data_IF_417140543999
#
_entry.id   IF_417140543999
#
_cell.length_a   1.000
_cell.length_b   1.000
_cell.length_c   1.000
_cell.angle_alpha   90.00
_cell.angle_beta   90.00
_cell.angle_gamma   90.00
#
_symmetry.space_group_name_H-M   'P 1'
#
loop_
_entity.id
_entity.type
_entity.pdbx_description
1 polymer ?
#
# COMPACT_ATOMS: atom_id res chain seq x y z
N UNK A 1 2.21 -5.39 29.97
CA UNK A 1 2.05 -4.07 29.73
C UNK A 1 1.59 -3.46 28.17
N UNK A 2 0.63 -2.96 28.30
CA UNK A 2 -0.06 -2.58 27.01
C UNK A 2 1.30 -1.90 26.13
N UNK A 3 1.03 -2.15 25.14
CA UNK A 3 1.93 -0.89 23.93
C UNK A 3 1.72 0.65 23.97
N UNK A 4 1.88 0.92 22.99
CA UNK A 4 1.61 2.16 22.59
C UNK A 4 -0.12 2.55 22.84
N UNK A 5 -0.84 1.42 21.39
CA UNK A 5 -2.07 1.56 21.82
C UNK A 5 -2.77 1.12 23.40
N UNK A 6 -3.22 2.04 24.22
CA UNK A 6 -4.17 1.91 25.72
C UNK A 6 -5.58 2.07 25.59
N UNK A 7 -5.55 1.06 27.06
CA UNK A 7 -7.70 0.35 26.65
C UNK A 7 -8.18 1.93 27.19
N UNK A 8 -9.45 2.21 26.33
CA UNK A 8 -10.15 3.00 26.49
C UNK A 8 -11.35 2.37 27.78
N UNK A 9 -10.77 2.63 29.04
CA UNK A 9 -12.20 2.34 29.98
C UNK A 9 -13.46 2.68 29.62
N UNK A 10 -14.06 3.14 28.56
CA UNK A 10 -15.54 3.48 28.68
C UNK A 10 -15.88 2.56 26.94
N UNK A 11 -14.82 2.40 26.56
CA UNK A 11 -15.12 1.37 25.26
C UNK A 11 -14.82 -0.34 26.03
N UNK A 12 -14.33 -0.61 27.17
CA UNK A 12 -14.12 -1.68 28.06
C UNK A 12 -15.49 -1.98 28.83
N UNK A 13 -15.78 -0.70 29.40
CA UNK A 13 -17.26 -0.40 29.97
C UNK A 13 -18.09 -1.11 29.36
N UNK A 14 -18.49 -0.54 28.26
CA UNK A 14 -19.60 -0.96 27.38
C UNK A 14 -19.37 -2.80 26.87
N UNK A 15 -17.94 -3.11 26.56
CA UNK A 15 -18.10 -4.39 26.37
C UNK A 15 -18.15 -5.39 27.60
N UNK A 16 -18.20 -4.72 28.74
CA UNK A 16 -18.26 -5.50 29.64
C UNK A 16 -19.92 -5.52 29.73
N UNK A 17 -20.80 -4.73 29.75
CA UNK A 17 -22.23 -4.35 29.67
C UNK A 17 -22.91 -5.66 28.75
N UNK A 18 -22.05 -5.28 27.91
CA UNK A 18 -22.70 -6.24 26.24
C UNK A 18 -22.48 -7.68 27.17
N UNK A 19 -21.47 -8.14 27.25
CA UNK A 19 -21.75 -9.67 28.17
C UNK A 19 -22.31 -10.21 29.13
N UNK A 20 -22.83 -8.61 30.44
CA UNK A 20 -24.10 -8.72 30.88
C UNK A 20 -25.37 -8.82 30.68
N UNK A 21 -25.45 -8.29 29.47
CA UNK A 21 -26.81 -8.69 28.64
C UNK A 21 -27.32 -9.61 27.80
N UNK A 22 -25.69 -10.26 27.26
CA UNK A 22 -25.85 -11.30 25.90
C UNK A 22 -26.09 -12.79 26.92
N UNK A 23 -25.73 -12.91 28.10
CA UNK A 23 -25.78 -13.44 29.29
C UNK A 23 -26.99 -13.20 30.03
N UNK A 24 -27.82 -12.28 29.51
CA UNK A 24 -29.36 -11.86 30.66
C UNK A 24 -28.75 -11.71 32.33
N UNK A 25 -27.57 -11.31 32.52
CA UNK A 25 -27.81 -11.14 33.75
C UNK A 25 -27.82 -9.38 34.06
N UNK A 26 -27.75 -9.25 35.77
CA UNK A 26 -28.33 -8.52 36.36
C UNK A 26 -26.86 -8.07 36.82
N UNK A 27 -26.56 -6.90 37.32
CA UNK A 27 -25.02 -5.84 37.83
C UNK A 27 -24.82 -6.86 39.12
N UNK A 28 -26.23 -7.44 40.03
CA UNK A 28 -25.83 -8.25 41.14
C UNK A 28 -25.10 -9.36 40.80
N UNK A 29 -26.03 -10.17 39.68
CA UNK A 29 -25.40 -11.30 39.52
C UNK A 29 -24.14 -11.67 39.01
N UNK A 30 -23.78 -10.78 37.95
CA UNK A 30 -22.94 -10.80 37.55
C UNK A 30 -21.63 -10.29 38.69
N UNK A 31 -21.44 -9.48 39.47
CA UNK A 31 -21.43 -8.99 40.88
C UNK A 31 -20.81 -10.38 41.82
N UNK A 32 -21.68 -10.93 41.91
CA UNK A 32 -21.64 -12.67 42.38
C UNK A 32 -21.01 -12.94 41.86
N UNK A 33 -21.05 -13.39 40.52
CA UNK A 33 -19.90 -15.07 39.81
C UNK A 33 -18.40 -13.90 39.72
N UNK A 34 -18.38 -12.57 39.87
CA UNK A 34 -16.67 -12.22 39.67
C UNK A 34 -16.19 -12.09 41.42
N UNK A 35 -17.18 -11.91 42.41
CA UNK A 35 -16.53 -11.92 43.80
C UNK A 35 -16.79 -10.45 43.85
N UNK A 36 -17.58 -9.77 42.96
CA UNK A 36 -17.43 -7.56 43.64
C UNK A 36 -18.46 -7.45 43.57
N UNK A 37 -18.53 -6.21 44.67
CA UNK A 37 -19.82 -5.28 44.44
C UNK A 37 -20.67 -5.08 43.25
N UNK A 38 -21.73 -4.85 43.46
CA UNK A 38 -22.68 -4.00 42.23
C UNK A 38 -22.26 -2.75 41.90
N UNK A 39 -21.90 -1.90 43.01
CA UNK A 39 -21.68 -0.06 42.54
C UNK A 39 -20.01 -0.82 41.72
N UNK A 40 -19.00 -1.32 42.32
CA UNK A 40 -17.96 -1.54 41.18
C UNK A 40 -18.27 -2.20 39.93
N UNK A 41 -19.21 -2.75 40.19
CA UNK A 41 -19.32 -3.68 38.38
C UNK A 41 -19.69 -2.39 37.77
N UNK A 42 -20.92 -1.53 38.48
CA UNK A 42 -21.35 -0.30 37.45
C UNK A 42 -20.36 0.68 37.12
N UNK A 43 -19.59 0.51 38.14
CA UNK A 43 -18.09 2.25 37.89
C UNK A 43 -17.45 1.17 36.34
N UNK A 44 -17.03 0.32 36.18
CA UNK A 44 -16.65 -0.04 35.47
C UNK A 44 -17.49 0.25 33.97
N UNK A 45 -18.80 -0.32 33.95
CA UNK A 45 -19.28 -0.49 32.97
C UNK A 45 -20.03 1.07 32.50
N UNK A 46 -19.71 2.01 33.31
CA UNK A 46 -19.98 2.98 32.91
C UNK A 46 -18.37 3.82 32.51
N UNK A 47 -17.65 3.36 32.75
CA UNK A 47 -16.14 3.65 32.67
C UNK A 47 -15.11 4.77 33.10
N UNK A 48 -15.87 4.51 34.41
CA UNK A 48 -15.33 5.79 35.20
C UNK A 48 -13.93 5.22 36.06
N UNK A 49 -14.00 3.87 35.88
CA UNK A 49 -12.35 3.09 36.36
C UNK A 49 -12.07 1.74 35.49
N UNK A 50 -11.17 1.67 34.78
CA UNK A 50 -10.70 0.66 33.81
C UNK A 50 -11.04 -0.77 34.75
N UNK A 51 -11.49 -1.83 34.48
CA UNK A 51 -11.51 -3.20 35.40
C UNK A 51 -10.20 -3.97 35.56
N UNK A 52 -9.59 -3.82 36.40
CA UNK A 52 -8.21 -4.86 36.70
C UNK A 52 -8.27 -6.67 35.70
N UNK A 53 -7.37 -6.44 35.13
CA UNK A 53 -6.92 -7.73 34.51
C UNK A 53 -7.42 -9.20 35.67
N UNK A 54 -7.44 -9.07 36.43
CA UNK A 54 -8.05 -10.74 37.39
C UNK A 54 -9.57 -10.21 36.69
N UNK A 55 -10.20 -9.45 36.60
CA UNK A 55 -11.63 -8.90 36.49
C UNK A 55 -11.83 -9.37 35.01
N UNK A 56 -11.13 -9.23 34.03
CA UNK A 56 -10.82 -9.62 32.93
C UNK A 56 -11.12 -10.55 32.10
N UNK A 57 -10.23 -11.11 33.18
CA UNK A 57 -9.44 -12.55 32.76
C UNK A 57 -10.49 -13.38 33.54
N UNK A 58 -11.57 -13.22 34.62
CA UNK A 58 -12.69 -13.94 34.84
C UNK A 58 -13.67 -13.92 33.84
N UNK A 59 -14.07 -12.54 33.19
CA UNK A 59 -14.94 -12.21 32.64
C UNK A 59 -14.44 -13.51 31.34
N UNK A 60 -13.68 -13.16 30.50
CA UNK A 60 -13.11 -13.62 29.31
C UNK A 60 -13.22 -15.36 29.56
N UNK A 61 -13.21 -15.88 31.00
CA UNK A 61 -13.63 -17.63 30.98
C UNK A 61 -14.98 -17.53 31.71
N UNK A 62 -15.41 -16.52 31.81
CA UNK A 62 -17.04 -17.23 31.78
C UNK A 62 -18.03 -16.78 30.40
N UNK A 63 -17.49 -15.70 29.66
CA UNK A 63 -18.38 -15.23 28.36
C UNK A 63 -17.53 -16.00 26.99
N UNK A 64 -16.13 -16.80 27.51
CA UNK A 64 -15.87 -17.43 25.90
C UNK A 64 -15.31 -16.18 25.03
N UNK A 65 -15.25 -14.96 25.52
CA UNK A 65 -14.41 -13.61 24.28
C UNK A 65 -13.10 -14.27 24.88
N UNK A 66 -12.38 -13.61 24.01
CA UNK A 66 -10.61 -13.34 24.21
C UNK A 66 -10.75 -12.31 25.10
N UNK A 67 -9.12 -11.91 25.67
CA UNK A 67 -8.57 -10.95 27.03
C UNK A 67 -8.69 -10.21 26.19
N UNK A 68 -8.11 -9.82 24.67
CA UNK A 68 -7.90 -8.85 23.94
C UNK A 68 -9.20 -7.99 23.66
N UNK A 69 -10.66 -8.73 23.45
CA UNK A 69 -11.67 -8.54 23.04
C UNK A 69 -12.77 -7.33 23.72
N UNK A 70 -11.94 -7.61 25.14
CA UNK A 70 -12.90 -6.98 26.17
C UNK A 70 -11.44 -5.03 26.07
N UNK A 71 -10.65 -5.20 26.18
CA UNK A 71 -9.68 -3.83 25.41
C UNK A 71 -9.74 -3.07 24.41
N UNK A 72 -9.87 -3.96 23.37
CA UNK A 72 -9.69 -3.22 22.27
C UNK A 72 -10.76 -3.72 21.24
N UNK A 73 -11.68 -4.44 21.48
CA UNK A 73 -12.72 -4.91 20.63
C UNK A 73 -12.04 -5.97 19.43
N UNK A 74 -12.79 -6.28 18.29
CA UNK A 74 -12.01 -7.11 17.36
C UNK A 74 -10.88 -6.68 17.12
N UNK A 75 -10.11 -7.67 16.01
CA UNK A 75 -8.66 -7.17 15.82
C UNK A 75 -8.77 -6.43 14.85
N UNK A 76 -9.65 -6.58 14.00
CA UNK A 76 -9.64 -5.24 13.03
C UNK A 76 -9.89 -4.06 13.72
N UNK A 77 -10.52 -3.73 14.36
CA UNK A 77 -10.37 -2.60 15.54
C UNK A 77 -9.17 -2.13 16.15
N UNK A 78 -9.13 -3.00 16.56
CA UNK A 78 -7.11 -2.90 17.30
C UNK A 78 -6.42 -2.39 15.94
N UNK A 79 -6.39 -2.84 14.96
CA UNK A 79 -5.11 -2.65 13.59
C UNK A 79 -5.82 -1.50 13.40
N UNK A 80 -6.69 -0.97 13.45
CA UNK A 80 -7.27 -0.06 13.37
C UNK A 80 -7.35 1.39 13.79
N UNK A 81 -7.25 1.04 15.27
CA UNK A 81 -6.95 1.95 16.20
C UNK A 81 -5.43 2.48 16.52
N UNK A 82 -4.41 1.51 15.90
CA UNK A 82 -3.18 1.83 15.89
C UNK A 82 -3.10 2.57 15.20
N UNK A 83 -2.95 2.18 13.35
CA UNK A 83 -2.79 2.87 12.44
C UNK A 83 -3.24 4.00 12.64
N UNK A 84 -4.55 4.34 13.29
CA UNK A 84 -5.32 5.76 13.31
C UNK A 84 -4.37 6.69 14.13
N UNK A 85 -3.76 5.89 15.36
CA UNK A 85 -3.11 6.61 16.55
C UNK A 85 -1.73 6.95 15.55
N UNK A 86 -1.14 5.94 14.68
CA UNK A 86 0.20 6.75 14.56
C UNK A 86 0.01 7.20 12.90
N UNK A 87 -1.46 7.72 12.67
CA UNK A 87 -1.45 8.94 12.01
C UNK A 87 -2.47 8.75 10.49
N UNK A 88 -2.61 7.40 10.16
CA UNK A 88 -3.03 6.77 9.01
C UNK A 88 -4.35 6.79 9.17
N UNK A 89 -4.77 7.60 9.62
CA UNK A 89 -6.45 7.76 9.71
C UNK A 89 -7.09 7.68 7.91
N UNK A 90 -6.16 8.75 7.22
CA UNK A 90 -6.96 8.35 5.78
C UNK A 90 -6.36 7.47 5.03
N UNK A 91 -5.34 6.45 5.36
CA UNK A 91 -5.35 5.15 4.20
C UNK A 91 -6.29 4.06 5.19
N UNK A 92 -6.41 4.07 6.21
CA UNK A 92 -7.76 3.24 7.25
C UNK A 92 -8.87 3.49 6.76
N UNK A 93 -9.48 4.51 6.59
CA UNK A 93 -10.87 4.61 5.63
C UNK A 93 -11.12 4.82 3.99
N UNK A 94 -10.18 5.12 3.29
CA UNK A 94 -9.96 4.57 2.15
C UNK A 94 -9.52 3.71 1.29
N UNK A 95 -8.80 2.62 2.47
CA UNK A 95 -8.08 1.56 2.24
C UNK A 95 -8.36 0.51 3.04
N UNK A 96 -9.42 -0.07 3.40
CA UNK A 96 -10.04 -0.74 4.17
C UNK A 96 -9.53 -1.94 4.32
N UNK A 97 -9.27 -2.42 3.11
CA UNK A 97 -8.37 -3.65 2.76
C UNK A 97 -6.67 -4.25 3.78
N UNK A 98 -6.51 -2.94 3.83
CA UNK A 98 -5.02 -2.84 5.03
C UNK A 98 -5.28 -3.71 6.10
N UNK A 99 -6.02 -3.18 6.60
CA UNK A 99 -6.35 -3.79 7.75
C UNK A 99 -6.82 -5.17 7.72
N UNK A 100 -7.46 -5.44 7.08
CA UNK A 100 -7.83 -6.96 6.79
C UNK A 100 -6.67 -7.94 6.23
N UNK A 101 -6.12 -7.17 5.64
CA UNK A 101 -4.57 -7.87 4.89
C UNK A 101 -3.51 -8.34 5.75
N UNK A 102 -3.69 -7.38 7.30
CA UNK A 102 -2.72 -7.52 8.37
C UNK A 102 -3.39 -8.60 9.07
N UNK A 103 -4.52 -8.55 9.23
CA UNK A 103 -5.11 -9.56 9.83
C UNK A 103 -5.13 -11.09 9.58
N UNK A 104 -5.44 -11.43 8.24
CA UNK A 104 -5.13 -12.33 7.07
C UNK A 104 -3.48 -13.02 7.77
N UNK A 105 -2.55 -11.91 7.54
CA UNK A 105 -1.32 -12.47 7.77
C UNK A 105 -0.53 -12.62 8.78
N UNK A 106 -1.43 -12.07 10.18
CA UNK A 106 -1.37 -12.46 11.57
C UNK A 106 -2.19 -14.28 11.96
N UNK A 107 -2.95 -14.12 11.59
CA UNK A 107 -3.28 -15.77 11.60
C UNK A 107 -3.33 -16.61 10.33
N UNK A 108 -2.98 -16.57 9.39
CA UNK A 108 -2.32 -17.10 7.86
C UNK A 108 -1.18 -17.18 7.13
N UNK A 109 -0.44 -16.35 7.54
CA UNK A 109 0.81 -16.19 7.17
C UNK A 109 1.99 -17.15 8.00
N UNK A 110 2.51 -17.23 6.98
CA UNK A 110 4.13 -18.17 7.42
C UNK A 110 4.50 -18.27 8.38
N UNK A 111 4.32 -17.03 9.05
CA UNK A 111 4.57 -16.42 10.39
C UNK A 111 3.69 -16.52 11.22
N UNK A 112 2.86 -17.78 11.57
CA UNK A 112 2.38 -18.16 13.10
C UNK A 112 3.31 -17.79 13.93
N UNK A 113 3.75 -17.03 14.19
CA UNK A 113 4.43 -17.51 15.35
C UNK A 113 4.29 -17.21 16.50
N UNK A 114 3.83 -17.24 17.69
CA UNK A 114 3.55 -16.61 19.15
C UNK A 114 4.35 -15.61 19.81
N UNK A 115 5.06 -15.58 19.24
CA UNK A 115 6.39 -14.03 19.33
C UNK A 115 5.39 -12.98 18.84
N UNK A 116 4.86 -13.11 17.56
CA UNK A 116 4.21 -11.90 17.32
C UNK A 116 2.72 -11.57 17.75
N UNK A 117 2.34 -12.51 19.02
CA UNK A 117 1.44 -12.43 19.73
C UNK A 117 1.62 -11.34 21.22
N UNK A 118 0.64 -10.51 21.49
CA UNK A 118 1.25 -9.89 22.74
C UNK A 118 0.05 -10.10 24.09
N UNK A 119 0.71 -10.13 24.69
CA UNK A 119 -0.25 -10.31 26.25
C UNK A 119 -1.55 -10.93 26.07
N UNK A 120 -2.32 -10.28 25.21
CA UNK A 120 -3.58 -10.28 25.60
C UNK A 120 -4.67 -11.22 24.18
N UNK A 121 -3.32 -11.46 23.06
CA UNK A 121 -3.58 -12.91 22.14
C UNK A 121 -3.71 -11.59 20.85
N UNK A 122 -3.45 -10.80 20.61
CA UNK A 122 -3.21 -9.88 19.48
C UNK A 122 -2.13 -9.63 19.31
N UNK A 123 -2.12 -9.21 17.81
CA UNK A 123 -0.74 -8.75 17.51
C UNK A 123 -0.21 -8.18 18.18
N UNK A 124 1.63 -8.22 17.98
CA UNK A 124 2.28 -6.86 18.46
C UNK A 124 2.78 -5.89 17.59
N UNK A 125 2.88 -4.44 18.20
CA UNK A 125 2.73 -3.18 17.41
C UNK A 125 3.88 -3.55 15.94
N UNK A 126 4.49 -3.87 16.35
CA UNK A 126 6.37 -3.89 15.34
C UNK A 126 5.57 -5.16 14.45
N UNK A 127 4.75 -5.83 14.70
CA UNK A 127 3.74 -7.06 13.58
C UNK A 127 3.15 -6.13 12.69
N UNK A 128 2.35 -4.79 13.22
CA UNK A 128 1.70 -4.37 12.42
C UNK A 128 2.16 -3.20 11.68
N UNK A 129 3.37 -2.76 12.53
CA UNK A 129 4.22 -1.49 11.93
C UNK A 129 5.08 -2.80 10.55
N UNK A 130 5.93 -3.76 10.37
CA UNK A 130 5.97 -4.69 9.53
C UNK A 130 5.25 -4.63 8.06
N UNK A 131 3.82 -5.44 8.45
CA UNK A 131 3.14 -5.62 7.39
C UNK A 131 2.51 -4.36 6.59
N UNK A 132 2.24 -3.11 7.58
CA UNK A 132 2.22 -1.94 7.33
C UNK A 132 3.01 -1.20 6.39
N UNK A 133 4.19 -1.52 6.31
CA UNK A 133 6.22 -0.88 5.71
C UNK A 133 5.70 -1.75 4.11
N UNK A 134 5.63 -3.36 4.21
CA UNK A 134 5.17 -3.63 3.11
C UNK A 134 4.02 -3.30 1.63
N UNK A 135 2.76 -3.03 2.69
CA UNK A 135 1.69 -2.90 1.94
C UNK A 135 1.57 -1.23 1.38
N UNK A 136 2.15 -0.03 2.07
CA UNK A 136 2.33 1.36 1.71
C UNK A 136 2.64 1.86 0.59
N UNK A 137 3.91 0.87 0.34
CA UNK A 137 4.88 1.24 -1.47
C UNK A 137 3.80 1.74 -2.47
N UNK A 138 2.97 0.58 -2.36
CA UNK A 138 1.62 -0.13 -3.73
C UNK A 138 0.61 0.62 -3.55
N UNK A 139 0.25 1.77 -2.63
CA UNK A 139 -1.11 2.33 -1.74
C UNK A 139 -0.69 3.72 -2.17
N UNK A 140 1.13 3.94 -1.95
CA UNK A 140 1.46 5.26 -2.55
C UNK A 140 1.64 5.46 -3.60
N UNK A 141 2.15 4.23 -4.70
CA UNK A 141 2.15 3.85 -5.53
C UNK A 141 1.09 4.42 -6.66
N UNK A 142 0.04 3.66 -6.08
CA UNK A 142 -1.35 3.75 -6.63
C UNK A 142 -1.96 5.91 -7.07
N UNK A 143 -1.62 5.99 -5.75
CA UNK A 143 -2.03 7.45 -5.38
C UNK A 143 -1.12 8.57 -5.81
N UNK A 144 -0.04 8.31 -6.18
CA UNK A 144 0.54 9.30 -7.13
C UNK A 144 0.63 8.71 -8.11
N UNK A 145 0.59 7.89 -9.45
CA UNK A 145 0.42 7.70 -10.61
C UNK A 145 -1.23 8.24 -10.86
N UNK A 146 -2.42 8.54 -9.68
CA UNK A 146 -3.35 8.61 -10.00
C UNK A 146 -3.18 10.37 -10.36
N UNK A 147 -2.96 10.87 -9.30
CA UNK A 147 -2.26 12.32 -9.36
C UNK A 147 -1.85 12.76 -10.72
N UNK A 148 -0.77 11.85 -10.74
CA UNK A 148 0.28 12.38 -12.17
C UNK A 148 -0.22 12.05 -13.25
N UNK A 149 -1.52 11.05 -13.37
CA UNK A 149 -2.52 11.03 -14.58
C UNK A 149 -3.28 12.51 -14.52
N UNK A 150 -3.71 12.99 -13.66
CA UNK A 150 -4.71 14.10 -13.75
C UNK A 150 -4.03 15.06 -14.04
N UNK A 151 -2.97 15.45 -13.48
CA UNK A 151 -2.24 16.53 -14.28
C UNK A 151 -1.78 16.66 -15.51
N UNK A 152 -1.27 15.37 -15.69
CA UNK A 152 -0.41 15.38 -17.02
C UNK A 152 -1.68 15.80 -18.40
N UNK A 153 -3.01 14.95 -17.92
CA UNK A 153 -4.03 14.96 -18.94
C UNK A 153 -4.49 16.44 -19.33
N UNK A 154 -4.87 17.20 -18.24
CA UNK A 154 -5.42 18.62 -17.64
C UNK A 154 -4.13 19.56 -18.12
N UNK A 155 -3.12 19.44 -18.52
CA UNK A 155 -1.86 20.21 -18.60
C UNK A 155 -1.84 20.92 -19.82
N UNK A 156 -1.92 22.08 -19.80
CA UNK A 156 -2.26 23.12 -20.73
C UNK A 156 -0.47 22.78 -21.73
N UNK A 157 0.70 22.68 -21.42
CA UNK A 157 1.99 22.88 -21.51
C UNK A 157 1.84 21.58 -22.55
N UNK A 158 0.55 20.52 -22.44
CA UNK A 158 1.22 19.22 -23.01
C UNK A 158 -0.17 19.02 -24.04
N UNK A 159 -0.86 20.13 -24.73
CA UNK A 159 -1.94 20.09 -25.65
C UNK A 159 -1.38 19.24 -26.81
N UNK A 160 -0.27 19.63 -27.33
CA UNK A 160 0.10 19.19 -28.19
C UNK A 160 0.67 17.49 -28.65
N UNK A 161 0.64 16.71 -27.56
CA UNK A 161 1.25 15.90 -27.36
C UNK A 161 0.21 14.86 -27.49
N UNK A 162 -0.10 13.40 -28.38
CA UNK A 162 -0.54 12.86 -28.34
C UNK A 162 -0.97 11.20 -26.89
N UNK A 163 -1.95 10.91 -27.22
CA UNK A 163 -2.41 10.17 -25.69
C UNK A 163 -1.52 9.24 -25.23
N UNK A 164 -0.94 8.75 -26.22
CA UNK A 164 0.04 7.89 -26.23
C UNK A 164 1.30 8.39 -25.57
N UNK A 165 2.03 9.65 -25.52
CA UNK A 165 3.38 10.49 -25.06
C UNK A 165 3.00 10.66 -23.80
N UNK A 166 1.88 11.62 -23.54
CA UNK A 166 1.04 11.70 -22.21
C UNK A 166 1.28 11.06 -21.27
N UNK A 167 0.78 9.07 -21.34
CA UNK A 167 0.55 7.96 -20.63
C UNK A 167 2.15 7.60 -20.39
N UNK A 168 2.99 7.89 -21.68
CA UNK A 168 4.74 7.47 -21.30
C UNK A 168 5.14 8.41 -20.16
N UNK A 169 5.11 9.72 -20.68
CA UNK A 169 5.40 11.32 -19.70
C UNK A 169 4.90 10.48 -18.32
N UNK A 170 3.61 9.93 -18.08
CA UNK A 170 2.99 10.27 -16.85
C UNK A 170 3.89 9.44 -16.14
N UNK A 171 3.82 7.71 -16.93
CA UNK A 171 4.70 6.60 -15.93
C UNK A 171 6.14 7.18 -15.29
N UNK A 172 6.35 7.81 -16.24
CA UNK A 172 7.92 8.51 -16.05
C UNK A 172 8.09 9.49 -14.88
N UNK A 173 7.16 10.51 -14.74
CA UNK A 173 7.10 10.93 -13.71
C UNK A 173 6.46 10.56 -12.26
N UNK A 174 5.90 9.41 -12.45
CA UNK A 174 5.69 9.03 -11.50
C UNK A 174 7.10 7.82 -10.66
N UNK A 175 7.53 7.69 -11.54
CA UNK A 175 8.75 6.92 -11.38
C UNK A 175 9.63 8.19 -10.38
N UNK A 176 9.66 9.01 -11.06
CA UNK A 176 10.84 10.42 -10.50
C UNK A 176 10.04 10.67 -9.08
N UNK A 177 8.66 10.64 -8.92
CA UNK A 177 8.22 11.25 -7.62
C UNK A 177 8.36 10.00 -6.59
N UNK A 178 7.98 9.03 -7.35
CA UNK A 178 7.89 7.90 -6.39
C UNK A 178 9.66 7.91 -5.46
N UNK A 179 10.34 7.61 -6.65
CA UNK A 179 11.78 7.69 -6.04
C UNK A 179 12.18 8.38 -5.39
N UNK A 180 11.83 9.97 -5.28
CA UNK A 180 11.78 11.65 -4.05
C UNK A 180 11.51 10.85 -3.28
N UNK A 181 10.50 10.12 -3.16
CA UNK A 181 9.08 10.27 -1.83
C UNK A 181 9.77 8.65 -1.38
N UNK A 182 10.44 7.81 -1.42
CA UNK A 182 10.48 6.93 -1.12
C UNK A 182 11.85 7.04 -0.27
N UNK A 183 12.72 7.88 -1.41
CA UNK A 183 14.08 8.52 -0.63
C UNK A 183 14.08 9.59 0.38
N UNK A 184 13.03 10.44 0.35
CA UNK A 184 13.14 11.32 0.99
C UNK A 184 12.27 11.38 2.69
N UNK A 185 11.32 10.35 2.57
CA UNK A 185 10.34 9.76 3.51
C UNK A 185 9.75 11.37 3.98
N UNK A 186 9.64 12.26 3.45
CA UNK A 186 8.89 13.95 3.86
C UNK A 186 7.50 13.74 3.30
N UNK A 187 6.95 12.98 1.99
CA UNK A 187 6.13 12.97 1.74
C UNK A 187 4.76 11.87 2.07
N UNK A 188 3.94 12.39 2.56
CA UNK A 188 2.60 11.10 3.27
C UNK A 188 1.62 11.32 2.39
N UNK A 189 1.01 10.02 2.62
CA UNK A 189 -0.52 9.81 1.92
C UNK A 189 -1.29 11.08 2.40
N UNK A 190 -2.08 11.45 1.48
CA UNK A 190 -3.22 12.71 1.32
C UNK A 190 -2.31 13.93 1.19
N UNK A 191 -0.88 14.07 1.08
CA UNK A 191 -0.71 15.47 0.75
C UNK A 191 0.01 16.01 -0.97
N UNK A 192 -1.44 15.72 -1.26
CA UNK A 192 -2.14 15.81 -2.67
C UNK A 192 -0.80 17.51 -3.08
N UNK A 193 -1.18 18.06 -2.64
CA UNK A 193 -0.78 19.78 -3.15
C UNK A 193 0.99 19.28 -3.45
N UNK A 194 1.91 18.52 -2.91
CA UNK A 194 3.04 18.47 -2.27
C UNK A 194 3.15 17.91 -3.84
N UNK A 195 2.70 16.45 -4.46
CA UNK A 195 2.89 16.17 -5.33
C UNK A 195 2.50 16.76 -6.49
N UNK A 196 1.26 17.28 -6.24
CA UNK A 196 0.81 18.28 -7.50
C UNK A 196 2.22 19.58 -7.63
N UNK A 197 3.12 20.06 -7.13
CA UNK A 197 3.94 20.97 -7.04
C UNK A 197 5.15 20.16 -7.58
N UNK A 198 5.30 18.74 -6.99
CA UNK A 198 6.92 18.22 -7.71
C UNK A 198 6.50 17.56 -9.44
N UNK A 199 4.73 17.39 -9.58
CA UNK A 199 4.46 16.97 -10.88
C UNK A 199 4.68 17.79 -11.75
N UNK A 200 3.86 18.98 -11.18
CA UNK A 200 3.99 20.83 -12.12
C UNK A 200 5.73 21.56 -12.31
N UNK A 201 6.49 20.48 -11.57
CA UNK A 201 8.13 21.05 -11.47
C UNK A 201 8.84 20.00 -12.21
N UNK A 202 8.08 18.93 -12.80
CA UNK A 202 8.52 18.12 -13.65
C UNK A 202 7.91 18.22 -15.04
N UNK A 203 7.00 18.54 -14.96
CA UNK A 203 6.47 19.39 -16.26
C UNK A 203 7.46 20.63 -16.45
N UNK A 204 7.32 21.07 -15.97
CA UNK A 204 8.10 22.28 -16.80
C UNK A 204 9.49 22.34 -16.92
N UNK A 205 10.38 21.17 -16.60
CA UNK A 205 11.75 20.45 -16.90
C UNK A 205 11.65 20.09 -17.95
N UNK A 206 10.52 19.34 -18.48
CA UNK A 206 10.58 18.32 -19.89
C UNK A 206 10.77 19.35 -21.26
N UNK A 207 10.60 20.84 -20.91
CA UNK A 207 11.39 21.39 -21.90
C UNK A 207 12.37 21.46 -22.66
N UNK A 208 13.52 21.73 -21.27
CA UNK A 208 14.80 21.56 -21.29
C UNK A 208 15.21 20.45 -21.92
N UNK A 209 14.81 19.15 -21.31
CA UNK A 209 15.08 17.58 -21.70
C UNK A 209 15.48 16.89 -22.75
N UNK A 210 14.55 17.48 -23.88
CA UNK A 210 14.38 17.10 -25.39
C UNK A 210 13.69 15.67 -24.98
N UNK A 211 13.58 14.85 -26.16
CA UNK A 211 13.17 13.61 -25.98
C UNK A 211 13.28 12.63 -24.97
N UNK A 212 12.45 11.70 -24.40
CA UNK A 212 12.93 10.95 -23.04
C UNK A 212 13.44 9.85 -23.02
N UNK A 213 15.01 9.98 -22.79
CA UNK A 213 15.77 9.13 -23.30
C UNK A 213 15.84 8.21 -22.00
N UNK A 214 16.12 6.66 -22.50
CA UNK A 214 15.90 5.79 -20.84
C UNK A 214 17.22 5.55 -20.85
N UNK A 215 18.06 5.05 -19.74
CA UNK A 215 19.32 4.25 -19.79
C UNK A 215 19.31 2.95 -20.68
N UNK A 216 20.15 2.91 -21.34
CA UNK A 216 20.97 1.60 -22.19
C UNK A 216 21.73 0.61 -21.72
N UNK A 217 21.31 0.75 -20.20
CA UNK A 217 22.41 -0.16 -19.10
C UNK A 217 21.48 -1.34 -19.51
N UNK A 218 20.62 -1.05 -19.42
CA UNK A 218 19.31 -2.61 -18.80
C UNK A 218 18.69 -2.78 -20.46
N UNK A 219 18.58 -3.78 -20.68
CA UNK A 219 18.08 -4.53 -22.50
C UNK A 219 16.73 -3.18 -22.17
N UNK A 220 15.53 -3.27 -20.96
CA UNK A 220 14.83 -2.93 -21.27
C UNK A 220 14.68 -1.63 -21.40
N UNK A 221 15.83 -0.42 -20.99
CA UNK A 221 15.56 0.71 -21.30
C UNK A 221 16.21 1.03 -22.76
N UNK A 222 17.04 0.14 -23.14
CA UNK A 222 17.41 0.10 -24.77
C UNK A 222 16.12 -0.53 -25.77
N UNK A 223 15.30 -0.85 -25.41
CA UNK A 223 14.26 -1.20 -26.21
C UNK A 223 13.46 -0.17 -26.08
N UNK A 224 13.00 0.24 -25.42
CA UNK A 224 12.37 1.38 -24.92
C UNK A 224 12.67 2.96 -25.64
N UNK A 225 13.87 2.92 -25.41
CA UNK A 225 14.45 4.27 -26.80
C UNK A 225 13.97 3.52 -27.96
N UNK A 226 14.76 2.64 -28.43
CA UNK A 226 14.43 2.08 -29.51
C UNK A 226 13.13 1.98 -30.42
N UNK A 227 11.99 1.47 -29.45
CA UNK A 227 10.66 1.42 -30.11
C UNK A 227 9.90 2.47 -30.34
N UNK A 228 10.84 3.88 -29.86
CA UNK A 228 10.23 5.46 -29.62
C UNK A 228 10.60 5.75 -31.29
N UNK A 229 11.16 5.25 -31.89
CA UNK A 229 11.81 5.47 -33.37
C UNK A 229 11.33 4.65 -34.45
N UNK A 230 11.05 4.92 -35.14
CA UNK A 230 10.17 4.27 -36.63
C UNK A 230 11.68 4.02 -37.30
N UNK A 231 12.70 4.14 -37.57
CA UNK A 231 13.58 3.79 -38.30
C UNK A 231 14.57 2.44 -37.11
N UNK A 232 14.55 3.20 -35.61
CA UNK A 232 15.63 2.29 -34.84
C UNK A 232 14.98 1.01 -34.75
N UNK A 233 13.89 1.31 -34.33
CA UNK A 233 12.68 -0.09 -34.59
C UNK A 233 12.49 -1.33 -35.83
N UNK A 234 12.69 -0.06 -37.36
CA UNK A 234 12.49 -1.00 -38.74
C UNK A 234 14.01 -1.40 -38.54
N UNK A 235 15.00 -1.12 -38.21
CA UNK A 235 16.76 -1.45 -37.94
C UNK A 235 16.80 -2.73 -36.95
N UNK A 236 15.99 -3.08 -36.04
CA UNK A 236 15.95 -3.77 -34.87
C UNK A 236 15.21 -4.78 -35.24
N UNK A 237 13.98 -4.88 -36.04
CA UNK A 237 13.38 -5.72 -36.89
C UNK A 237 13.76 -6.28 -37.69
N UNK A 238 15.16 -5.64 -38.86
CA UNK A 238 15.53 -6.39 -39.63
C UNK A 238 16.56 -7.15 -39.44
N UNK A 239 16.85 -6.50 -38.37
CA UNK A 239 18.20 -7.50 -37.56
C UNK A 239 18.01 -8.98 -36.86
N UNK A 240 16.82 -8.67 -36.54
CA UNK A 240 16.02 -9.68 -35.83
C UNK A 240 15.33 -10.97 -37.10
N UNK A 241 14.67 -10.44 -38.55
CA UNK A 241 14.76 -11.39 -39.19
C UNK A 241 15.97 -11.31 -39.85
N UNK A 242 17.10 -10.82 -39.93
CA UNK A 242 18.38 -11.54 -40.71
C UNK A 242 18.67 -12.67 -39.43
N UNK A 243 19.08 -12.60 -38.20
CA UNK A 243 19.33 -13.50 -37.33
C UNK A 243 18.48 -14.66 -37.09
N UNK A 244 17.05 -14.48 -37.36
CA UNK A 244 15.84 -15.84 -37.07
C UNK A 244 15.84 -16.63 -39.14
N UNK A 245 15.94 -15.76 -39.83
CA UNK A 245 15.42 -16.11 -41.35
C UNK A 245 16.89 -15.97 -41.88
N UNK A 246 17.74 -15.20 -41.80
CA UNK A 246 18.60 -15.38 -42.75
C UNK A 246 18.33 -14.14 -44.42
N UNK A 247 16.88 -13.15 -43.01
CA UNK A 247 16.44 -12.45 -44.68
C UNK A 247 16.60 -11.52 -43.82
N UNK A 248 16.31 -10.20 -45.17
CA UNK A 248 16.43 -8.75 -44.28
C UNK A 248 14.82 -8.58 -44.28
N UNK A 249 14.31 -7.43 -43.06
CA UNK A 249 12.89 -7.17 -43.13
C UNK A 249 13.13 -5.77 -43.71
N UNK A 250 12.09 -5.74 -45.05
CA UNK A 250 11.84 -4.58 -45.63
C UNK A 250 10.23 -4.30 -45.62
N UNK A 251 10.09 -2.65 -45.47
CA UNK A 251 8.85 -2.03 -45.36
C UNK A 251 8.28 -1.39 -46.32
N UNK A 252 8.99 -1.81 -47.72
CA UNK A 252 8.50 -1.17 -48.99
C UNK A 252 7.16 -1.51 -49.46
N UNK A 253 7.22 -2.76 -49.57
CA UNK A 253 5.48 -3.24 -50.13
C UNK A 253 4.76 -4.25 -48.52
N UNK A 254 4.93 -3.88 -47.73
CA UNK A 254 4.23 -4.19 -46.53
C UNK A 254 5.22 -3.98 -44.89
N UNK A 255 4.39 -4.61 -43.87
CA UNK A 255 5.45 -4.69 -42.87
C UNK A 255 5.44 -3.24 -42.20
N UNK A 256 4.57 -2.27 -42.01
CA UNK A 256 4.49 -1.39 -41.02
C UNK A 256 3.59 -1.57 -39.95
N UNK A 257 2.27 -2.78 -40.28
CA UNK A 257 1.47 -3.44 -38.95
C UNK A 257 2.82 -4.33 -38.33
N UNK A 258 3.62 -4.62 -38.61
CA UNK A 258 4.64 -5.36 -37.73
C UNK A 258 5.44 -4.13 -36.86
N UNK A 259 5.55 -2.93 -37.53
CA UNK A 259 6.40 -1.75 -36.38
C UNK A 259 5.70 -1.33 -35.60
N UNK A 260 4.40 -0.90 -36.17
CA UNK A 260 3.07 -0.90 -35.26
C UNK A 260 2.96 -1.24 -34.32
N UNK A 261 2.97 -2.73 -33.94
CA UNK A 261 2.54 -3.85 -32.92
C UNK A 261 4.07 -3.83 -32.41
N UNK A 262 4.97 -3.97 -33.00
CA UNK A 262 6.58 -4.02 -31.82
C UNK A 262 6.63 -2.66 -31.17
N UNK A 263 6.18 -1.96 -31.75
CA UNK A 263 5.71 0.25 -30.94
C UNK A 263 4.73 0.05 -29.96
N UNK A 264 3.74 -0.67 -30.04
CA UNK A 264 2.62 -0.62 -29.14
C UNK A 264 2.97 -1.51 -27.77
N UNK A 265 4.45 -2.51 -27.49
CA UNK A 265 5.22 -3.08 -26.43
C UNK A 265 5.52 -1.92 -25.68
N UNK A 266 5.76 -0.62 -25.96
CA UNK A 266 6.70 0.37 -25.44
C UNK A 266 6.15 0.61 -24.17
N UNK A 267 4.63 0.93 -23.79
CA UNK A 267 4.15 1.59 -22.81
C UNK A 267 4.53 0.53 -21.64
N UNK A 268 3.86 -0.58 -22.06
CA UNK A 268 4.20 -1.75 -21.08
C UNK A 268 5.78 -1.85 -20.62
N UNK A 269 6.90 -1.90 -21.28
CA UNK A 269 7.95 -1.87 -21.22
C UNK A 269 8.20 -0.47 -20.26
N UNK A 270 7.83 0.36 -20.35
CA UNK A 270 7.95 1.58 -19.61
C UNK A 270 7.13 1.52 -18.16
N UNK A 271 6.46 0.98 -18.42
CA UNK A 271 5.37 0.67 -16.52
C UNK A 271 6.64 -0.66 -16.25
N UNK A 272 7.07 -1.65 -16.81
CA UNK A 272 8.15 -2.47 -16.40
C UNK A 272 9.17 -2.37 -15.53
N UNK A 273 9.73 -0.82 -16.55
CA UNK A 273 10.75 -0.62 -16.04
C UNK A 273 10.82 0.14 -15.23
N UNK A 274 9.93 1.10 -14.88
CA UNK A 274 9.65 2.00 -13.94
C UNK A 274 9.23 0.77 -12.61
N UNK A 275 8.37 -0.09 -12.39
CA UNK A 275 7.93 -0.89 -11.56
C UNK A 275 9.42 -2.27 -10.86
N UNK A 276 10.26 -1.53 -11.54
CA UNK A 276 11.63 -2.58 -11.26
C UNK A 276 12.83 -1.80 -10.83
N UNK A 277 13.71 -2.39 -9.54
CA UNK A 277 14.81 -1.85 -8.77
C UNK A 277 15.98 -2.15 -9.72
N UNK A 278 17.40 -0.93 -9.81
CA UNK A 278 18.46 -1.36 -10.44
C UNK A 278 18.80 -2.70 -10.11
N UNK A 279 18.58 -3.01 -8.67
CA UNK A 279 18.96 -4.35 -8.76
C UNK A 279 18.32 -5.71 -9.23
N UNK A 280 16.81 -5.79 -9.26
CA UNK A 280 16.12 -6.55 -9.67
C UNK A 280 16.16 -6.77 -11.58
N UNK A 281 16.78 -5.28 -11.94
CA UNK A 281 16.91 -5.55 -13.52
C UNK A 281 18.10 -6.18 -13.46
N UNK A 282 19.51 -5.89 -12.48
CA UNK A 282 21.07 -6.31 -12.63
C UNK A 282 20.14 -8.07 -13.14
N UNK A 283 19.43 -8.77 -11.98
CA UNK A 283 18.82 -10.33 -11.57
C UNK A 283 18.88 -10.56 -13.44
N UNK A 284 18.38 -9.65 -14.20
CA UNK A 284 17.87 -10.46 -15.79
C UNK A 284 19.28 -10.78 -16.43
N UNK A 285 20.15 -10.53 -15.96
CA UNK A 285 21.65 -10.83 -16.70
C UNK A 285 21.94 -12.18 -16.29
N UNK A 286 22.27 -13.15 -17.52
CA UNK A 286 23.08 -14.64 -17.18
C UNK A 286 24.05 -14.19 -16.38
N UNK A 287 24.73 -14.57 -15.17
CA UNK A 287 25.82 -14.61 -14.61
C UNK A 287 27.39 -15.72 -15.16
#
# INVERSE_FOLDING_TARGET
MFGLLQPDKVKVGQRIKEIKESMNLSFTELGNRLGIKKPTISSYVQGYALAPESVINQLSSISGKPVGWFYFGDIEEYIADYLQLKGQNRIVQEHPKVVKAIKEEFYTGEFKNPAWENEVGYPEEEFIDDCFADILPEIMTRYVSDIVRDQVVNSDKLKEMTYKEKEELAVIITSDVNGYIGMSGEIKYGEKEKIITMVNSSIDNLEKKGTIEFSEEYLIGKLINVLDDDQATKKMICDLSCMMTNKPFSNFFGGKDLVDIFQSMRPALIKLYVEKTPDELYEWFEK
#
